data_IF_994183742660
#
_entry.id   IF_994183742660
#
_cell.length_a   1.000
_cell.length_b   1.000
_cell.length_c   1.000
_cell.angle_alpha   90.00
_cell.angle_beta   90.00
_cell.angle_gamma   90.00
#
_symmetry.space_group_name_H-M   'P 1'
#
loop_
_entity.id
_entity.type
_entity.pdbx_description
1 polymer ?
#
# COMPACT_ATOMS: atom_id res chain seq x y z
N UNK A 1 9.50 -18.14 13.57
CA UNK A 1 8.99 -16.93 12.39
C UNK A 1 8.60 -17.37 11.09
N UNK A 2 7.69 -16.41 10.35
CA UNK A 2 8.19 -17.00 9.26
C UNK A 2 9.03 -15.52 8.37
N UNK A 3 10.05 -16.15 7.25
CA UNK A 3 10.96 -15.39 6.85
C UNK A 3 10.46 -13.78 6.14
N UNK A 4 11.05 -12.88 7.29
CA UNK A 4 10.57 -11.43 6.68
C UNK A 4 10.64 -11.59 5.21
N UNK A 5 9.49 -10.84 4.50
CA UNK A 5 9.39 -9.75 3.55
C UNK A 5 9.88 -8.89 3.29
N UNK A 6 10.88 -8.68 2.71
CA UNK A 6 11.96 -7.39 2.29
C UNK A 6 12.02 -6.75 0.95
N UNK A 7 11.92 -7.85 0.19
CA UNK A 7 11.65 -8.12 -1.33
C UNK A 7 10.85 -9.05 -1.93
N UNK A 8 10.23 -8.22 -3.29
CA UNK A 8 9.51 -9.53 -3.60
C UNK A 8 10.07 -10.77 -3.72
N UNK A 9 11.37 -11.31 -3.85
CA UNK A 9 12.40 -12.03 -4.26
C UNK A 9 11.67 -13.06 -2.84
N UNK A 10 11.67 -12.66 -1.52
CA UNK A 10 11.92 -13.57 -0.40
C UNK A 10 10.36 -14.43 -0.76
N UNK A 11 9.84 -14.07 -1.15
CA UNK A 11 8.11 -14.51 -1.94
C UNK A 11 8.38 -16.17 -1.39
N UNK A 12 9.58 -16.97 -1.70
CA UNK A 12 9.80 -18.33 -1.68
C UNK A 12 8.15 -19.23 -2.37
N UNK A 13 7.93 -20.52 -1.03
CA UNK A 13 6.68 -21.22 -1.94
C UNK A 13 5.30 -20.29 -1.83
N UNK A 14 5.42 -18.93 -1.04
CA UNK A 14 4.20 -18.21 -0.60
C UNK A 14 3.25 -17.83 -2.11
N UNK A 15 2.15 -18.61 -1.89
CA UNK A 15 1.11 -17.77 -2.64
C UNK A 15 0.63 -16.56 -2.72
N UNK A 16 0.62 -15.50 -3.68
CA UNK A 16 0.49 -14.55 -3.79
C UNK A 16 -1.18 -14.05 -3.85
N UNK A 17 -1.54 -13.44 -3.64
CA UNK A 17 -2.68 -12.84 -3.44
C UNK A 17 -2.90 -11.76 -4.41
N UNK A 18 -3.34 -11.45 -5.25
CA UNK A 18 -3.68 -10.01 -5.66
C UNK A 18 -4.74 -9.60 -6.50
N UNK A 19 -5.15 -8.36 -6.15
CA UNK A 19 -6.50 -8.33 -7.16
C UNK A 19 -6.48 -7.36 -8.60
N UNK A 20 -6.91 -8.65 -9.85
CA UNK A 20 -6.90 -8.40 -11.01
C UNK A 20 -7.90 -6.95 -11.80
N UNK A 21 -7.04 -6.06 -12.31
CA UNK A 21 -6.74 -4.93 -12.65
C UNK A 21 -6.24 -3.82 -12.04
N UNK A 22 -5.53 -4.44 -10.63
CA UNK A 22 -4.99 -3.61 -9.83
C UNK A 22 -3.00 -3.20 -10.62
N UNK A 23 -2.69 -2.25 -9.59
CA UNK A 23 -1.33 -2.06 -10.40
C UNK A 23 -0.74 -3.09 -9.42
N UNK A 24 -0.73 -3.70 -8.12
CA UNK A 24 0.08 -4.56 -7.46
C UNK A 24 -0.50 -6.04 -8.19
N UNK A 25 -1.44 -6.13 -8.80
CA UNK A 25 -1.35 -7.38 -10.05
C UNK A 25 -0.58 -7.07 -11.21
N UNK A 26 -0.39 -6.03 -11.47
CA UNK A 26 0.44 -5.67 -12.71
C UNK A 26 1.79 -6.18 -12.59
N UNK A 27 2.14 -5.24 -11.14
CA UNK A 27 3.73 -5.42 -10.70
C UNK A 27 4.35 -7.01 -10.71
N UNK A 28 3.21 -7.89 -9.90
CA UNK A 28 3.09 -9.13 -9.12
C UNK A 28 3.55 -10.04 -10.66
N UNK A 29 2.53 -9.51 -11.81
CA UNK A 29 2.66 -10.61 -13.00
C UNK A 29 3.42 -10.36 -14.09
N UNK A 30 4.03 -8.92 -13.58
CA UNK A 30 5.45 -8.32 -14.26
C UNK A 30 6.42 -8.63 -14.05
N UNK A 31 6.66 -8.99 -12.84
CA UNK A 31 8.01 -8.99 -11.73
C UNK A 31 9.17 -9.98 -12.56
N UNK A 32 10.41 -9.82 -12.42
CA UNK A 32 11.36 -10.38 -13.50
C UNK A 32 10.92 -11.21 -14.40
N UNK A 33 10.36 -10.59 -15.51
CA UNK A 33 9.61 -11.34 -16.60
C UNK A 33 8.63 -12.10 -16.46
N UNK A 34 7.80 -12.42 -15.48
CA UNK A 34 6.84 -13.23 -15.03
C UNK A 34 7.11 -14.29 -13.98
N UNK A 35 8.56 -13.95 -13.05
CA UNK A 35 8.84 -15.29 -12.27
C UNK A 35 7.75 -15.77 -10.92
N UNK A 36 7.09 -14.43 -10.56
CA UNK A 36 5.68 -14.87 -9.82
C UNK A 36 4.64 -15.30 -10.55
N UNK A 37 4.46 -15.34 -11.81
CA UNK A 37 3.04 -16.22 -12.50
C UNK A 37 2.80 -17.39 -11.73
N UNK A 38 3.52 -18.31 -11.51
CA UNK A 38 2.89 -19.89 -10.85
C UNK A 38 2.14 -19.80 -9.09
N UNK A 39 2.73 -18.52 -8.45
CA UNK A 39 2.36 -18.43 -7.12
C UNK A 39 1.22 -17.37 -6.94
N UNK A 40 0.90 -16.52 -8.36
CA UNK A 40 -0.32 -15.33 -8.72
C UNK A 40 -1.53 -16.15 -8.46
N UNK A 41 -2.06 -16.04 -7.53
CA UNK A 41 -3.09 -16.16 -6.81
C UNK A 41 -4.51 -15.03 -7.56
N UNK A 42 -4.49 -15.15 -8.66
CA UNK A 42 -5.70 -14.14 -9.36
C UNK A 42 -7.06 -13.51 -8.44
N UNK A 43 -7.46 -12.77 -8.08
CA UNK A 43 -8.63 -12.57 -7.16
C UNK A 43 -9.66 -11.22 -7.76
N UNK A 44 -10.83 -11.42 -7.48
CA UNK A 44 -11.59 -10.42 -8.63
C UNK A 44 -11.67 -9.18 -7.06
N UNK A 45 -12.06 -8.27 -8.18
CA UNK A 45 -12.49 -7.14 -7.10
C UNK A 45 -14.12 -7.10 -6.05
N UNK A 46 -14.33 -8.18 -5.94
CA UNK A 46 -15.02 -8.33 -5.44
C UNK A 46 -15.01 -9.37 -4.27
N UNK A 47 -13.89 -9.71 -4.40
CA UNK A 47 -13.35 -10.78 -2.89
C UNK A 47 -12.37 -9.82 -2.23
N UNK A 48 -12.91 -10.47 -0.85
CA UNK A 48 -11.94 -9.66 0.08
C UNK A 48 -10.94 -10.85 0.47
N UNK A 49 -9.92 -9.76 -0.08
CA UNK A 49 -8.20 -10.45 0.28
C UNK A 49 -8.32 -10.78 1.17
N UNK A 50 -8.23 -9.75 2.51
CA UNK A 50 -7.49 -9.38 3.53
C UNK A 50 -8.34 -10.79 4.09
N UNK A 51 -9.55 -11.41 4.44
CA UNK A 51 -10.54 -12.07 4.97
C UNK A 51 -10.14 -13.31 3.87
N UNK A 52 -9.87 -13.32 2.77
CA UNK A 52 -9.48 -14.77 2.21
C UNK A 52 -7.76 -14.83 3.01
N UNK A 53 -6.78 -13.86 3.02
CA UNK A 53 -5.59 -14.42 3.72
C UNK A 53 -5.99 -14.75 5.24
N UNK A 54 -6.57 -13.71 5.87
CA UNK A 54 -7.03 -14.11 7.54
C UNK A 54 -7.71 -15.31 7.71
N UNK A 55 -8.14 -15.99 7.09
CA UNK A 55 -8.36 -17.43 6.85
C UNK A 55 -7.76 -18.64 7.66
N UNK A 56 -7.99 -19.04 8.83
CA UNK A 56 -7.13 -19.85 10.09
C UNK A 56 -6.44 -21.28 9.19
N UNK A 57 -7.26 -21.45 8.43
CA UNK A 57 -6.99 -23.06 7.45
C UNK A 57 -7.46 -22.67 5.61
N UNK A 58 -7.14 -23.25 5.21
CA UNK A 58 -7.88 -23.34 3.99
C UNK A 58 -8.09 -21.98 2.64
N UNK A 59 -7.37 -20.53 3.29
CA UNK A 59 -6.80 -20.10 2.45
C UNK A 59 -5.95 -20.51 1.09
N UNK A 60 -6.25 -20.09 0.07
CA UNK A 60 -5.78 -19.91 -0.95
C UNK A 60 -4.56 -19.04 -1.15
N UNK A 61 -4.25 -18.60 -0.40
CA UNK A 61 -3.39 -17.31 -0.49
C UNK A 61 -2.51 -17.56 1.02
N UNK A 62 -1.39 -17.21 0.65
CA UNK A 62 -0.46 -17.06 2.08
C UNK A 62 0.10 -15.93 2.35
N UNK A 63 0.34 -14.50 1.35
CA UNK A 63 0.51 -13.14 1.47
C UNK A 63 -0.70 -12.37 0.47
N UNK A 64 -0.32 -11.39 0.52
CA UNK A 64 -1.44 -10.42 -0.43
C UNK A 64 -0.58 -9.09 -0.54
N UNK A 65 -0.40 -8.86 -1.83
CA UNK A 65 0.37 -7.99 -2.17
C UNK A 65 -0.62 -6.60 -2.44
N UNK A 66 -1.12 -5.18 -2.21
CA UNK A 66 -2.18 -4.55 -1.88
C UNK A 66 -2.13 -3.04 -1.85
N UNK A 67 -2.64 -1.95 -1.99
CA UNK A 67 -2.65 -0.82 -1.50
C UNK A 67 -2.36 -0.74 0.24
N UNK A 68 -1.55 -0.19 0.80
CA UNK A 68 -1.54 -0.40 2.38
C UNK A 68 -3.09 0.29 3.24
N UNK A 69 -3.26 1.33 2.76
CA UNK A 69 -4.78 1.76 3.05
C UNK A 69 -5.80 1.07 3.34
N UNK A 70 -5.90 0.25 2.36
CA UNK A 70 -6.44 -1.22 2.57
C UNK A 70 -6.84 -1.86 3.56
N UNK A 71 -5.53 -2.32 4.20
CA UNK A 71 -5.01 -2.95 4.94
C UNK A 71 -5.20 -2.30 6.38
N UNK A 72 -5.04 -0.91 6.27
CA UNK A 72 -4.85 -0.21 7.57
C UNK A 72 -6.38 0.00 8.16
N UNK A 73 -7.26 0.12 7.42
CA UNK A 73 -8.79 0.63 7.11
C UNK A 73 -9.11 -1.16 8.04
N UNK A 74 -8.73 -1.84 7.29
CA UNK A 74 -9.34 -3.62 7.29
C UNK A 74 -9.43 -3.76 8.72
N UNK A 75 -8.13 -3.34 9.39
CA UNK A 75 -7.73 -3.39 10.71
C UNK A 75 -8.24 -3.02 11.68
N UNK A 76 -8.93 -1.76 11.15
CA UNK A 76 -9.32 -1.16 12.26
C UNK A 76 -10.57 -1.60 12.59
N UNK A 77 -11.59 -2.29 11.65
CA UNK A 77 -12.59 -3.03 11.60
C UNK A 77 -12.27 -4.58 11.88
N UNK A 78 -11.06 -4.91 12.09
CA UNK A 78 -10.69 -6.48 12.38
C UNK A 78 -9.69 -6.10 13.60
N UNK A 79 -9.45 -5.60 14.83
CA UNK A 79 -8.45 -5.35 15.32
C UNK A 79 -7.81 -7.25 16.25
N UNK A 80 -8.73 -8.28 16.12
CA UNK A 80 -8.20 -9.60 16.94
C UNK A 80 -7.82 -9.93 15.44
N UNK A 81 -7.51 -9.72 14.21
CA UNK A 81 -6.72 -10.37 13.32
C UNK A 81 -5.01 -10.59 13.31
N UNK A 82 -4.28 -11.71 13.07
CA UNK A 82 -3.29 -12.11 13.46
C UNK A 82 -2.27 -11.47 11.98
N UNK A 83 -3.37 -10.51 10.92
CA UNK A 83 -2.32 -10.61 9.90
C UNK A 83 -1.12 -8.99 10.46
N UNK A 84 -0.44 -8.99 9.89
CA UNK A 84 0.68 -7.96 9.93
C UNK A 84 1.37 -7.59 8.66
N UNK A 85 1.24 -6.25 8.07
CA UNK A 85 2.10 -5.64 7.10
C UNK A 85 3.33 -6.41 7.07
N UNK A 86 4.11 -6.22 6.23
CA UNK A 86 5.24 -6.76 5.73
C UNK A 86 6.07 -5.33 5.53
N UNK A 87 7.67 -5.90 5.58
CA UNK A 87 8.64 -4.75 5.76
C UNK A 87 8.65 -3.69 4.33
N UNK A 88 8.55 -5.13 3.29
CA UNK A 88 8.46 -4.30 2.01
C UNK A 88 7.59 -4.04 1.59
N UNK A 89 7.78 -2.52 1.25
CA UNK A 89 6.92 -1.57 0.56
C UNK A 89 7.25 -0.40 -0.62
N UNK A 90 6.59 -0.78 -1.47
CA UNK A 90 6.79 -0.48 -2.70
C UNK A 90 6.22 1.41 -2.81
N UNK A 91 7.12 2.40 -2.09
CA UNK A 91 6.79 3.37 -2.54
C UNK A 91 6.18 4.05 -3.65
N UNK A 92 4.85 3.95 -4.33
CA UNK A 92 4.42 3.85 -5.42
C UNK A 92 3.30 5.28 -5.48
N UNK A 93 3.71 6.05 -4.98
CA UNK A 93 3.03 7.59 -4.22
C UNK A 93 2.44 8.04 -5.63
N UNK A 94 1.01 8.07 -5.34
CA UNK A 94 -0.14 9.03 -6.03
C UNK A 94 -0.02 10.34 -5.19
N UNK A 95 -0.10 11.37 -5.72
CA UNK A 95 -0.46 12.87 -5.29
C UNK A 95 -1.73 13.14 -5.01
N UNK A 96 -1.84 13.34 -3.66
CA UNK A 96 -3.25 13.71 -3.32
C UNK A 96 -3.22 14.83 -3.32
N UNK A 97 -3.91 15.99 -3.23
CA UNK A 97 -4.42 17.28 -2.69
C UNK A 97 -5.63 18.03 -2.43
N UNK A 98 -5.66 18.70 -2.01
CA UNK A 98 -7.02 19.82 -1.81
C UNK A 98 -7.51 20.64 -2.43
N UNK A 99 -8.67 20.41 -3.16
CA UNK A 99 -8.67 21.36 -4.13
C UNK A 99 -10.05 22.49 -3.83
N UNK A 100 -9.97 23.62 -3.99
CA UNK A 100 -10.95 24.66 -3.32
C UNK A 100 -11.56 25.83 -4.67
N UNK A 101 -12.43 26.67 -4.77
CA UNK A 101 -12.84 27.56 -5.25
C UNK A 101 -11.71 28.90 -5.80
N UNK A 102 -11.96 28.55 -6.51
CA UNK A 102 -10.73 29.59 -7.01
C UNK A 102 -10.86 31.19 -5.97
N UNK A 103 -12.34 31.87 -5.66
CA UNK A 103 -11.71 32.94 -4.44
C UNK A 103 -11.42 32.49 -3.51
N UNK A 104 -11.78 31.24 -3.15
CA UNK A 104 -11.32 31.02 -1.46
C UNK A 104 -9.81 31.04 -1.23
N UNK A 105 -9.02 32.16 -1.52
CA UNK A 105 -7.60 32.17 -1.25
C UNK A 105 -7.26 31.83 0.19
N UNK A 106 -8.00 32.13 1.35
CA UNK A 106 -7.45 32.17 2.36
C UNK A 106 -7.95 30.73 3.24
N UNK A 107 -8.62 30.27 2.27
CA UNK A 107 -9.11 28.20 2.62
C UNK A 107 -8.01 27.79 2.40
N UNK A 108 -7.46 27.86 0.91
CA UNK A 108 -5.95 27.60 0.51
C UNK A 108 -4.78 27.90 1.45
N UNK A 109 -4.39 29.00 1.74
CA UNK A 109 -3.34 29.64 2.31
C UNK A 109 -3.32 28.92 3.96
N UNK A 110 -4.91 28.44 4.34
CA UNK A 110 -4.65 28.01 5.91
C UNK A 110 -4.28 26.55 5.75
N UNK A 111 -4.87 25.78 4.21
CA UNK A 111 -4.69 24.44 4.39
C UNK A 111 -2.90 24.57 4.23
N UNK A 112 -2.51 25.01 3.15
CA UNK A 112 -0.93 24.77 2.79
C UNK A 112 0.26 25.19 4.33
N UNK A 113 0.00 25.96 5.01
CA UNK A 113 -0.31 26.54 6.35
C UNK A 113 -0.08 24.90 7.42
N UNK A 114 -0.99 24.33 7.61
CA UNK A 114 -1.67 23.61 8.39
C UNK A 114 -0.89 22.52 7.48
N UNK A 115 -0.62 22.31 6.82
CA UNK A 115 -0.08 20.64 6.33
C UNK A 115 1.39 21.32 6.43
N UNK A 116 2.24 21.95 5.87
CA UNK A 116 3.59 22.75 6.36
C UNK A 116 3.57 22.52 7.94
N UNK A 117 3.03 22.81 8.61
CA UNK A 117 2.94 23.11 9.84
C UNK A 117 3.29 21.67 10.74
N UNK A 118 2.38 20.60 10.22
CA UNK A 118 2.46 19.50 10.99
C UNK A 118 2.97 18.45 10.11
N UNK A 119 3.83 18.74 8.86
CA UNK A 119 5.08 18.08 8.18
C UNK A 119 6.22 17.98 8.76
N UNK A 120 6.30 19.47 9.40
CA UNK A 120 7.35 19.68 9.92
C UNK A 120 7.85 19.45 11.27
N UNK A 121 6.45 19.70 11.89
CA UNK A 121 6.65 19.53 13.58
C UNK A 121 6.21 17.81 14.13
N UNK A 122 5.68 17.04 12.98
CA UNK A 122 6.08 15.66 13.21
C UNK A 122 4.26 15.10 13.25
N UNK A 123 3.19 16.22 13.57
CA UNK A 123 1.91 16.67 13.56
C UNK A 123 0.78 15.19 13.01
N UNK A 124 1.77 15.22 11.21
CA UNK A 124 0.85 14.18 10.42
C UNK A 124 1.20 12.90 10.69
N UNK A 125 2.64 12.54 11.18
CA UNK A 125 3.37 11.01 11.39
C UNK A 125 2.52 10.86 13.09
N UNK A 126 1.95 11.45 13.85
CA UNK A 126 1.62 11.36 15.21
C UNK A 126 -0.03 11.14 14.92
N UNK A 127 -0.80 11.65 14.08
CA UNK A 127 -2.09 11.57 14.02
C UNK A 127 -2.63 9.89 12.97
N UNK A 128 -1.35 10.03 12.20
CA UNK A 128 -1.24 8.89 11.82
C UNK A 128 -1.46 7.46 12.56
N UNK A 129 -0.57 7.57 13.67
CA UNK A 129 -0.19 6.95 14.51
C UNK A 129 -1.49 6.54 15.29
N UNK A 130 -2.25 7.95 16.38
CA UNK A 130 -3.60 8.10 16.87
C UNK A 130 -4.45 7.30 16.29
N UNK A 131 -4.38 7.35 14.46
CA UNK A 131 -5.43 6.73 14.12
C UNK A 131 -5.59 5.18 13.61
N UNK A 132 -4.04 4.74 14.12
CA UNK A 132 -3.82 3.21 14.38
C UNK A 132 -3.51 2.96 12.77
N UNK A 133 -3.15 4.15 11.76
CA UNK A 133 -2.83 3.54 10.09
C UNK A 133 -1.31 3.99 9.94
N UNK A 134 -0.96 3.40 8.54
CA UNK A 134 0.19 3.31 8.75
C UNK A 134 1.05 4.53 7.75
N UNK A 135 1.86 5.00 8.04
CA UNK A 135 2.45 6.66 7.41
C UNK A 135 3.87 6.47 7.04
N UNK A 136 3.67 7.26 5.65
CA UNK A 136 4.49 7.80 4.78
C UNK A 136 5.23 8.71 4.73
N UNK A 137 6.42 9.18 5.04
CA UNK A 137 6.79 10.58 4.93
C UNK A 137 7.07 11.11 3.35
N UNK A 138 6.80 12.00 3.38
CA UNK A 138 7.25 12.50 1.61
C UNK A 138 8.06 12.15 1.80
N UNK A 139 8.60 12.30 0.09
CA UNK A 139 9.83 12.05 -0.15
C UNK A 139 10.25 12.22 -1.82
N UNK A 140 11.37 13.27 -1.75
CA UNK A 140 11.48 14.33 -2.97
C UNK A 140 11.73 13.16 -4.51
N UNK A 141 11.49 13.83 -4.92
CA UNK A 141 11.01 15.06 -5.64
C UNK A 141 9.84 15.01 -5.15
N UNK A 142 8.95 15.74 -4.88
CA UNK A 142 6.95 15.62 -4.73
C UNK A 142 6.33 15.15 -5.62
N UNK A 143 6.71 15.71 -6.37
CA UNK A 143 6.22 15.21 -8.05
C UNK A 143 7.47 14.53 -9.35
N UNK A 144 7.05 13.28 -9.45
CA UNK A 144 7.67 12.38 -9.83
C UNK A 144 7.43 12.51 -11.75
N UNK A 145 8.12 11.82 -12.49
CA UNK A 145 7.23 11.54 -14.05
C UNK A 145 6.56 10.11 -14.29
N UNK A 146 6.06 9.87 -12.65
CA UNK A 146 5.32 8.22 -12.92
C UNK A 146 6.21 7.17 -13.22
N UNK A 147 6.16 6.21 -12.19
CA UNK A 147 6.51 4.97 -12.53
C UNK A 147 6.62 4.61 -14.10
N UNK A 148 7.86 3.93 -14.68
CA UNK A 148 7.93 2.95 -15.71
C UNK A 148 7.66 1.61 -15.02
N UNK A 149 6.72 1.22 -16.46
CA UNK A 149 6.73 -0.20 -16.70
C UNK A 149 7.90 -1.52 -16.21
N UNK A 150 8.99 -0.88 -16.21
CA UNK A 150 10.32 -1.18 -15.85
C UNK A 150 11.04 -1.07 -14.66
N UNK A 151 10.81 -0.24 -14.00
CA UNK A 151 10.72 0.56 -12.62
C UNK A 151 9.88 -0.58 -11.54
N UNK A 152 8.12 -0.60 -12.08
CA UNK A 152 7.60 -1.23 -11.21
C UNK A 152 7.76 -2.86 -10.97
N UNK A 153 8.62 -3.56 -12.34
CA UNK A 153 8.70 -4.46 -12.28
C UNK A 153 10.35 -5.03 -12.02
N UNK A 154 10.86 -4.10 -11.85
CA UNK A 154 12.66 -4.11 -10.91
C UNK A 154 12.45 -4.78 -9.27
N UNK A 155 13.25 -4.97 -8.59
CA UNK A 155 13.46 -4.78 -7.18
C UNK A 155 13.91 -3.69 -6.68
#
# INVERSE_FOLDING_TARGET
DAPPLAQLADLGGRRLGAVSGTLASAVALGWRQGALRPKVVSQTQREDVLAELAKPTGSRIDVAFMPLPLYDGWQLTHPATRLVAADYRRSIGINLGFVTLAPAADLRAALDRVLVDALADGSLARWAREEGVSWSAPAAPDVSRGPSLAELIAD
#
